data_IF_776770216661
#
_entry.id   IF_776770216661
#
_cell.length_a   1.000
_cell.length_b   1.000
_cell.length_c   1.000
_cell.angle_alpha   90.00
_cell.angle_beta   90.00
_cell.angle_gamma   90.00
#
_symmetry.space_group_name_H-M   'P 1'
#
loop_
_entity.id
_entity.type
_entity.pdbx_description
1 polymer ?
#
# COMPACT_ATOMS: atom_id res chain seq x y z
N UNK A 1 13.38 -15.22 8.02
CA UNK A 1 11.80 -14.94 7.09
C UNK A 1 10.95 -16.43 6.63
N UNK A 2 11.21 -16.73 5.61
CA UNK A 2 10.70 -18.09 4.89
C UNK A 2 10.67 -18.90 5.69
N UNK A 3 11.60 -19.19 6.07
CA UNK A 3 11.76 -20.55 6.46
C UNK A 3 11.11 -20.63 8.18
N UNK A 4 11.25 -19.63 8.72
CA UNK A 4 10.03 -19.25 9.79
C UNK A 4 8.64 -19.08 9.61
N UNK A 5 7.88 -18.58 8.86
CA UNK A 5 6.84 -18.78 8.59
C UNK A 5 6.45 -20.23 7.57
N UNK A 6 7.26 -20.49 6.93
CA UNK A 6 7.01 -22.18 6.89
C UNK A 6 6.33 -23.14 7.93
N UNK A 7 7.49 -22.83 9.12
CA UNK A 7 7.81 -23.87 10.12
C UNK A 7 6.67 -23.33 11.52
N UNK A 8 6.08 -22.15 11.51
CA UNK A 8 5.60 -21.94 13.07
C UNK A 8 4.87 -20.63 12.38
N UNK A 9 4.17 -20.26 11.48
CA UNK A 9 3.14 -19.41 10.90
C UNK A 9 2.02 -20.28 9.30
N UNK A 10 2.04 -21.72 9.34
CA UNK A 10 1.55 -22.62 8.83
C UNK A 10 1.20 -21.54 7.38
N UNK A 11 2.89 -21.15 6.45
CA UNK A 11 2.98 -20.38 5.54
C UNK A 11 2.94 -22.13 4.25
N UNK A 12 2.03 -22.16 3.59
CA UNK A 12 2.16 -23.28 2.41
C UNK A 12 2.15 -22.24 1.39
N UNK A 13 2.91 -23.13 0.27
CA UNK A 13 3.14 -22.49 -1.30
C UNK A 13 2.21 -23.42 -1.76
N UNK A 14 1.70 -22.47 -2.88
CA UNK A 14 0.62 -22.67 -3.73
C UNK A 14 0.37 -22.32 -5.39
N UNK A 15 0.30 -22.78 -6.41
CA UNK A 15 0.72 -22.28 -7.78
C UNK A 15 -0.12 -20.98 -7.41
N UNK A 16 -0.75 -20.50 -6.83
CA UNK A 16 -1.75 -19.23 -6.10
C UNK A 16 -1.12 -18.15 -5.76
N UNK A 17 -0.03 -18.61 -4.68
CA UNK A 17 0.45 -18.12 -3.46
C UNK A 17 1.97 -19.02 -2.91
N UNK A 18 2.81 -18.40 -4.14
CA UNK A 18 4.54 -18.44 -4.16
C UNK A 18 5.47 -17.38 -3.28
N UNK A 19 6.14 -17.80 -2.53
CA UNK A 19 7.20 -17.22 -1.95
C UNK A 19 8.66 -17.00 -2.78
N UNK A 20 9.17 -15.89 -3.52
CA UNK A 20 10.28 -15.83 -4.24
C UNK A 20 11.03 -15.29 -3.07
N UNK A 21 12.97 -15.68 -2.88
CA UNK A 21 13.13 -15.18 -2.06
C UNK A 21 14.64 -14.03 -3.20
N UNK A 22 14.10 -13.02 -2.71
CA UNK A 22 15.01 -12.22 -4.33
C UNK A 22 14.80 -10.67 -3.39
N UNK A 23 15.67 -10.26 -4.02
CA UNK A 23 15.80 -8.32 -3.56
C UNK A 23 14.53 -7.86 -4.41
N UNK A 24 13.39 -7.19 -3.69
CA UNK A 24 12.29 -6.94 -4.32
C UNK A 24 12.34 -5.69 -5.84
N UNK A 25 13.17 -4.95 -5.40
CA UNK A 25 13.20 -3.98 -6.56
C UNK A 25 14.39 -4.87 -7.94
N UNK A 26 14.69 -5.69 -7.65
CA UNK A 26 15.26 -6.59 -8.58
C UNK A 26 14.24 -7.61 -9.34
N UNK A 27 13.63 -7.91 -8.12
CA UNK A 27 12.54 -8.55 -9.26
C UNK A 27 11.29 -7.89 -10.19
N UNK A 28 11.42 -6.17 -9.35
CA UNK A 28 10.56 -5.72 -9.85
C UNK A 28 10.71 -5.20 -11.15
N UNK A 29 12.55 -4.69 -11.54
CA UNK A 29 12.84 -4.53 -13.01
C UNK A 29 12.84 -5.87 -13.66
N UNK A 30 12.51 -7.18 -13.20
CA UNK A 30 13.00 -8.01 -14.33
C UNK A 30 11.43 -8.49 -13.90
N UNK A 31 10.44 -8.50 -13.49
CA UNK A 31 9.45 -8.46 -14.25
C UNK A 31 8.92 -7.34 -15.13
N UNK A 32 9.56 -6.07 -15.28
CA UNK A 32 9.40 -5.38 -16.41
C UNK A 32 10.08 -5.77 -17.72
N UNK A 33 11.25 -6.20 -17.65
CA UNK A 33 11.88 -6.19 -18.84
C UNK A 33 11.17 -7.87 -19.69
N UNK A 34 10.59 -8.52 -18.46
CA UNK A 34 10.07 -9.72 -19.09
C UNK A 34 8.25 -9.46 -19.47
N UNK A 35 7.87 -8.07 -19.58
CA UNK A 35 6.42 -7.23 -19.78
C UNK A 35 5.44 -8.30 -19.01
N UNK A 36 5.76 -9.06 -17.09
CA UNK A 36 5.22 -9.26 -16.73
C UNK A 36 4.28 -7.94 -15.88
N UNK A 37 2.83 -8.10 -15.59
CA UNK A 37 1.81 -7.49 -15.16
C UNK A 37 1.38 -7.89 -14.18
N UNK A 38 1.02 -6.80 -13.21
CA UNK A 38 0.46 -7.81 -11.98
C UNK A 38 -0.86 -6.52 -12.07
N UNK A 39 -1.97 -6.89 -11.06
CA UNK A 39 -3.02 -6.44 -10.55
C UNK A 39 -3.00 -5.50 -9.78
N UNK A 40 -1.93 -5.54 -8.57
CA UNK A 40 -2.07 -4.84 -7.57
C UNK A 40 -0.34 -5.27 -6.90
N UNK A 41 0.37 -4.04 -6.45
CA UNK A 41 1.75 -4.35 -5.71
C UNK A 41 1.26 -3.94 -3.97
N UNK A 42 1.86 -4.46 -3.67
CA UNK A 42 1.68 -4.47 -1.79
C UNK A 42 3.23 -4.40 -1.56
N UNK A 43 3.65 -2.99 -0.90
CA UNK A 43 4.83 -2.91 -0.27
C UNK A 43 4.87 -2.42 0.80
N UNK A 44 5.40 -3.47 1.76
CA UNK A 44 5.53 -3.46 2.82
C UNK A 44 7.00 -4.33 3.74
N UNK A 45 8.13 -3.55 3.42
CA UNK A 45 9.47 -3.12 3.54
C UNK A 45 9.72 -2.27 4.43
N UNK A 46 9.92 -3.04 5.40
CA UNK A 46 11.03 -2.14 6.93
C UNK A 46 12.30 -1.72 6.62
N UNK A 47 12.97 -0.83 7.85
CA UNK A 47 14.33 -0.95 8.11
C UNK A 47 14.44 -1.98 9.36
N UNK A 48 15.28 -2.59 9.27
CA UNK A 48 15.14 -3.61 10.90
C UNK A 48 16.15 -2.10 12.14
N UNK A 49 15.32 -0.92 11.77
CA UNK A 49 15.71 0.47 12.89
C UNK A 49 15.15 1.31 13.00
N UNK A 50 15.10 1.64 14.37
CA UNK A 50 14.34 2.86 14.71
C UNK A 50 14.57 4.72 13.35
N UNK A 51 14.05 4.73 12.25
CA UNK A 51 13.88 6.01 12.00
C UNK A 51 12.96 6.89 12.19
N UNK A 52 13.27 8.23 11.47
CA UNK A 52 12.18 9.15 11.34
C UNK A 52 11.15 8.28 10.23
N UNK A 53 11.42 7.68 9.82
CA UNK A 53 10.49 7.13 8.67
C UNK A 53 11.48 5.53 8.35
N UNK A 54 9.97 4.40 8.94
CA UNK A 54 11.35 2.92 9.09
C UNK A 54 10.69 2.39 7.41
N UNK A 55 8.95 2.70 7.25
CA UNK A 55 8.44 1.95 5.80
C UNK A 55 7.88 2.88 5.28
N UNK A 56 8.10 2.68 3.93
CA UNK A 56 8.96 1.99 3.18
C UNK A 56 10.20 2.65 3.30
N UNK A 57 11.11 1.75 2.81
CA UNK A 57 12.59 1.90 2.85
C UNK A 57 13.04 3.41 1.65
N UNK A 58 14.43 3.92 1.86
CA UNK A 58 14.50 4.80 0.60
C UNK A 58 14.24 4.38 0.01
N UNK A 59 14.92 2.93 -0.70
CA UNK A 59 15.24 2.46 -1.49
C UNK A 59 13.91 2.51 -2.79
N UNK A 60 12.71 1.79 -2.40
CA UNK A 60 11.46 1.89 -2.91
C UNK A 60 11.11 3.22 -3.03
N UNK A 61 11.27 4.33 -2.29
CA UNK A 61 11.18 5.52 -3.32
C UNK A 61 11.91 6.62 -4.09
N UNK A 62 13.03 5.93 -4.90
CA UNK A 62 13.89 6.14 -5.67
C UNK A 62 12.64 6.61 -6.94
N UNK A 63 12.78 7.65 -7.68
CA UNK A 63 12.09 7.83 -8.62
C UNK A 63 11.79 6.75 -9.82
N UNK A 64 12.91 6.12 -10.56
CA UNK A 64 13.23 5.37 -11.34
C UNK A 64 12.49 4.13 -11.02
N UNK A 65 12.65 3.86 -9.52
CA UNK A 65 12.07 2.02 -9.32
C UNK A 65 10.56 2.40 -9.25
N UNK A 66 10.23 3.54 -9.10
CA UNK A 66 8.31 4.12 -8.46
C UNK A 66 8.24 3.78 -10.31
N UNK A 67 8.62 4.03 -11.32
CA UNK A 67 8.58 4.04 -12.50
C UNK A 67 8.26 2.79 -13.23
N UNK A 68 9.32 1.57 -12.91
CA UNK A 68 9.21 -0.02 -12.52
C UNK A 68 8.13 -0.33 -12.22
N UNK A 69 7.82 0.53 -10.78
CA UNK A 69 6.68 -0.10 -10.43
C UNK A 69 5.44 0.05 -11.03
N UNK A 70 5.07 1.01 -11.68
CA UNK A 70 4.06 1.80 -12.46
C UNK A 70 4.03 0.65 -13.74
N UNK A 71 5.32 0.63 -14.15
CA UNK A 71 5.33 -0.32 -15.73
C UNK A 71 4.67 -1.92 -15.35
N UNK A 72 4.87 -2.49 -14.36
CA UNK A 72 4.39 -3.68 -14.45
C UNK A 72 2.98 -3.41 -13.52
N UNK A 73 2.49 -2.49 -13.45
CA UNK A 73 0.78 -2.87 -13.21
C UNK A 73 0.25 -2.37 -14.52
N UNK A 74 -1.23 -3.36 -14.41
CA UNK A 74 -1.96 -2.78 -15.16
C UNK A 74 -2.96 -1.37 -15.16
N UNK A 75 -3.50 -1.11 -17.10
CA UNK A 75 -4.10 0.38 -16.97
C UNK A 75 -4.81 0.84 -15.48
N UNK A 76 -5.84 -0.28 -14.67
CA UNK A 76 -6.55 -0.23 -14.00
C UNK A 76 -6.04 -0.33 -12.51
N UNK A 77 -4.69 -0.93 -12.29
CA UNK A 77 -4.27 -1.67 -11.56
C UNK A 77 -3.10 -0.45 -10.45
N UNK A 78 -3.02 -0.66 -9.33
CA UNK A 78 -2.57 -0.39 -7.97
C UNK A 78 -1.39 -0.81 -7.24
N UNK A 79 -0.53 0.13 -7.02
CA UNK A 79 0.55 0.02 -5.85
C UNK A 79 -0.20 0.54 -4.52
N UNK A 80 0.11 -0.23 -3.71
CA UNK A 80 -0.21 0.24 -2.06
C UNK A 80 1.01 -0.01 -1.09
N UNK A 81 1.39 0.85 -0.57
CA UNK A 81 2.32 0.80 -0.01
C UNK A 81 2.27 1.41 2.19
N UNK A 82 2.29 0.27 2.94
CA UNK A 82 2.39 0.82 4.17
C UNK A 82 3.52 1.71 4.68
N UNK A 83 2.84 2.59 5.01
CA UNK A 83 3.68 3.94 5.65
C UNK A 83 3.75 3.93 7.37
N UNK A 84 5.30 3.35 7.56
CA UNK A 84 5.33 3.21 8.84
C UNK A 84 6.63 4.28 9.52
N UNK A 85 6.27 5.55 10.33
CA UNK A 85 6.66 6.32 11.31
C UNK A 85 7.35 6.59 12.21
N UNK A 86 7.78 7.42 12.96
CA UNK A 86 7.92 7.50 14.38
C UNK A 86 6.56 8.04 14.86
N UNK A 87 6.03 8.23 16.00
CA UNK A 87 4.45 8.91 16.57
C UNK A 87 4.53 10.15 16.55
N UNK A 88 5.63 10.91 16.58
CA UNK A 88 6.38 12.21 16.56
C UNK A 88 6.54 13.02 15.08
N UNK A 89 6.53 12.29 14.00
CA UNK A 89 7.08 12.42 12.69
C UNK A 89 6.43 11.98 11.67
N UNK A 90 5.17 11.99 11.67
CA UNK A 90 3.86 11.10 11.26
C UNK A 90 4.05 12.21 9.63
N UNK A 91 4.17 13.14 10.06
CA UNK A 91 4.57 14.23 8.54
C UNK A 91 5.66 13.73 7.51
N UNK A 92 6.49 12.48 8.04
CA UNK A 92 7.27 12.07 6.74
C UNK A 92 6.77 11.18 5.97
N UNK A 93 5.54 10.46 5.97
CA UNK A 93 4.50 9.97 5.54
C UNK A 93 4.13 10.96 3.99
N UNK A 94 3.86 12.17 4.33
CA UNK A 94 3.85 13.08 3.21
C UNK A 94 5.28 13.05 1.96
N UNK A 95 6.20 12.39 2.25
CA UNK A 95 7.29 12.44 1.60
C UNK A 95 7.15 11.21 0.53
N UNK A 96 6.28 10.31 1.07
CA UNK A 96 6.48 8.93 0.25
C UNK A 96 5.13 9.24 -0.64
N UNK A 97 4.03 9.88 -0.11
CA UNK A 97 3.04 10.71 -0.60
C UNK A 97 3.54 11.47 -2.18
N UNK A 98 4.06 12.53 -1.60
CA UNK A 98 5.11 13.15 -3.03
C UNK A 98 5.56 12.59 -4.04
N UNK A 99 6.53 11.45 -3.83
CA UNK A 99 7.35 10.88 -4.74
C UNK A 99 5.93 9.97 -5.40
N UNK A 100 5.61 9.22 -4.75
CA UNK A 100 4.34 8.16 -5.82
C UNK A 100 3.51 9.09 -6.89
N UNK A 101 2.94 10.15 -6.07
CA UNK A 101 1.94 10.80 -6.79
C UNK A 101 2.46 11.43 -8.23
N UNK A 102 3.52 12.04 -8.33
CA UNK A 102 4.93 12.09 -10.07
C UNK A 102 4.56 11.17 -10.70
N UNK A 103 4.26 9.77 -10.36
CA UNK A 103 4.16 8.65 -11.38
C UNK A 103 2.81 7.88 -11.49
N UNK A 104 1.97 8.40 -10.19
CA UNK A 104 0.55 7.87 -10.55
C UNK A 104 -0.56 9.03 -10.32
N UNK A 105 -1.20 9.13 -11.18
CA UNK A 105 -2.07 10.39 -11.77
C UNK A 105 -2.77 9.95 -10.43
N UNK A 106 -3.71 9.38 -9.30
CA UNK A 106 -4.11 9.31 -7.84
C UNK A 106 -3.63 8.41 -7.25
N UNK A 107 -3.34 9.19 -5.88
CA UNK A 107 -2.96 8.79 -5.00
C UNK A 107 -3.99 9.27 -4.12
N UNK A 108 -3.72 8.34 -2.84
CA UNK A 108 -4.31 9.13 -1.18
C UNK A 108 -4.43 8.58 0.00
N UNK A 109 -4.37 8.95 1.07
CA UNK A 109 -4.16 7.85 2.34
C UNK A 109 -5.37 7.00 2.84
N UNK A 110 -4.82 5.79 3.29
CA UNK A 110 -5.94 5.66 4.49
C UNK A 110 -5.61 5.51 5.66
N UNK A 111 -6.00 5.47 6.81
CA UNK A 111 -6.11 5.93 7.53
C UNK A 111 -6.34 4.34 8.68
N UNK A 112 -5.59 3.93 9.10
CA UNK A 112 -6.04 2.86 10.19
C UNK A 112 -5.21 2.58 11.62
N UNK A 113 -5.65 3.56 12.29
CA UNK A 113 -5.55 4.03 13.39
C UNK A 113 -4.66 5.53 13.01
N UNK A 114 -4.19 6.21 14.37
CA UNK A 114 -3.66 7.60 14.52
C UNK A 114 -2.65 8.08 14.23
N UNK A 115 -1.92 6.92 13.63
CA UNK A 115 -0.22 6.96 13.23
C UNK A 115 -0.30 6.15 11.96
N UNK A 116 -0.82 5.00 11.93
CA UNK A 116 -0.79 4.50 10.60
C UNK A 116 -1.34 4.63 8.90
N UNK A 117 -0.46 4.53 8.54
CA UNK A 117 -0.96 5.00 7.22
C UNK A 117 -0.58 4.26 6.05
N UNK A 118 -1.70 3.99 5.19
CA UNK A 118 -1.37 3.30 3.94
C UNK A 118 -1.43 4.73 2.78
N UNK A 119 -0.83 4.50 1.91
CA UNK A 119 -0.72 4.75 0.72
C UNK A 119 -1.08 4.32 -0.32
N UNK A 120 -2.32 4.33 -1.19
CA UNK A 120 -2.75 3.82 -2.34
C UNK A 120 -2.85 4.86 -3.15
N UNK A 121 -2.14 4.23 -4.54
CA UNK A 121 -1.81 5.04 -5.85
C UNK A 121 -1.74 4.28 -6.91
N UNK A 122 -2.77 4.61 -7.92
CA UNK A 122 -3.30 3.76 -9.19
C UNK A 122 -3.30 4.69 -10.42
N UNK A 123 -3.23 3.56 -11.43
CA UNK A 123 -3.26 4.34 -13.07
C UNK A 123 -4.32 5.00 -13.89
N UNK A 124 -5.46 4.63 -12.19
CA UNK A 124 -6.98 5.03 -12.92
C UNK A 124 -7.00 6.60 -12.25
N UNK A 125 -6.96 7.52 -13.10
CA UNK A 125 -7.25 8.86 -12.70
C UNK A 125 -8.80 9.22 -12.00
N UNK A 126 -8.77 10.17 -11.14
CA UNK A 126 -10.03 10.36 -10.23
C UNK A 126 -10.15 9.22 -9.34
N UNK A 127 -9.29 8.47 -9.25
CA UNK A 127 -9.39 7.48 -8.19
C UNK A 127 -8.87 7.48 -6.72
N UNK A 128 -9.00 8.80 -6.02
CA UNK A 128 -9.32 9.42 -4.91
C UNK A 128 -10.42 10.10 -3.89
N UNK A 129 -9.95 9.60 -2.92
CA UNK A 129 -10.97 10.29 -1.89
C UNK A 129 -11.92 11.97 -2.27
N UNK A 130 -10.46 12.78 -3.06
CA UNK A 130 -10.96 14.27 -3.27
C UNK A 130 -12.10 14.34 -4.48
N UNK A 131 -11.80 13.04 -5.37
CA UNK A 131 -12.43 13.16 -6.66
C UNK A 131 -13.82 12.28 -5.92
N UNK A 132 -13.83 11.08 -5.66
CA UNK A 132 -14.68 10.10 -5.76
C UNK A 132 -15.11 9.82 -4.52
N UNK A 133 -15.30 10.52 -3.41
CA UNK A 133 -15.40 9.42 -2.37
C UNK A 133 -16.49 8.83 -2.04
N UNK A 134 -17.32 9.03 -2.13
CA UNK A 134 -18.59 8.42 -2.36
C UNK A 134 -18.88 7.08 -2.90
N UNK A 135 -18.10 7.02 -4.80
CA UNK A 135 -17.92 5.64 -4.97
C UNK A 135 -16.79 4.86 -4.35
N UNK A 136 -15.90 5.22 -3.69
CA UNK A 136 -14.61 4.58 -2.97
C UNK A 136 -14.95 3.87 -1.55
N UNK A 137 -16.04 5.36 -1.34
CA UNK A 137 -17.02 4.78 0.47
C UNK A 137 -17.71 3.30 0.23
N UNK A 138 -18.17 3.26 -0.94
CA UNK A 138 -19.30 2.10 -1.39
C UNK A 138 -18.48 1.03 -1.19
N UNK A 139 -17.60 0.90 -2.41
CA UNK A 139 -16.94 -0.14 -2.63
C UNK A 139 -16.02 -0.78 -0.87
N UNK A 140 -15.57 0.28 -0.14
CA UNK A 140 -15.16 0.04 1.28
C UNK A 140 -15.84 -0.61 1.55
N UNK A 141 -17.16 -0.31 1.77
CA UNK A 141 -18.18 -0.91 2.87
C UNK A 141 -18.36 -2.30 2.17
N UNK A 142 -18.57 -2.36 0.52
CA UNK A 142 -19.05 -3.27 0.52
C UNK A 142 -18.07 -4.72 0.51
N UNK A 143 -16.53 -4.22 0.21
CA UNK A 143 -15.85 -5.54 0.85
C UNK A 143 -15.56 -5.80 1.87
N UNK A 144 -15.76 -4.74 3.00
CA UNK A 144 -15.56 -4.76 4.34
C UNK A 144 -17.08 -5.79 4.81
N UNK A 145 -17.85 -5.67 4.14
CA UNK A 145 -19.26 -6.44 4.37
C UNK A 145 -19.19 -8.27 3.80
N UNK A 146 -18.26 -8.00 2.70
CA UNK A 146 -18.42 -9.57 2.04
C UNK A 146 -16.87 -10.76 2.82
N UNK A 147 -15.86 -9.60 3.13
CA UNK A 147 -14.71 -10.09 3.71
C UNK A 147 -14.96 -10.66 5.35
N UNK A 148 -15.91 -9.70 5.63
CA UNK A 148 -16.76 -9.58 7.73
C UNK A 148 -15.19 -9.28 7.73
N UNK A 149 -14.68 -7.91 7.60
CA UNK A 149 -13.70 -7.64 8.69
C UNK A 149 -14.28 -6.72 9.82
N UNK A 150 -15.21 -6.27 9.82
CA UNK A 150 -16.31 -5.86 11.06
C UNK A 150 -15.64 -4.29 10.75
N UNK A 151 -14.85 -3.55 9.74
CA UNK A 151 -13.43 -2.30 9.66
C UNK A 151 -15.18 -1.00 9.92
N UNK A 152 -15.77 -0.94 9.28
CA UNK A 152 -17.32 -0.06 9.72
C UNK A 152 -18.33 -0.25 10.83
N UNK A 153 -17.87 -1.27 11.26
CA UNK A 153 -18.92 -2.03 12.44
C UNK A 153 -18.23 -1.25 14.06
N UNK A 154 -18.02 -0.29 14.34
CA UNK A 154 -18.36 0.88 15.60
C UNK A 154 -19.18 1.66 15.36
N UNK A 155 -19.94 2.31 14.69
CA UNK A 155 -20.72 2.98 15.56
C UNK A 155 -21.78 2.91 16.34
N UNK A 156 -20.45 2.66 17.61
CA UNK A 156 -21.27 2.57 18.94
C UNK A 156 -21.03 4.01 19.43
N UNK A 157 -21.60 4.16 19.87
CA UNK A 157 -22.05 5.46 20.64
C UNK A 157 -20.94 6.56 20.86
N UNK A 158 -20.34 7.49 20.04
CA UNK A 158 -19.96 8.48 20.41
C UNK A 158 -18.28 8.59 20.26
N UNK A 159 -17.65 8.56 18.90
CA UNK A 159 -17.04 9.28 18.36
C UNK A 159 -16.56 8.98 16.86
N UNK A 160 -17.08 10.14 15.46
CA UNK A 160 -16.81 10.23 14.70
C UNK A 160 -15.19 9.50 14.34
N UNK A 161 -15.64 8.01 13.34
CA UNK A 161 -14.13 8.12 11.93
C UNK A 161 -14.17 9.68 11.75
N UNK A 162 -13.25 10.69 11.61
CA UNK A 162 -13.21 11.47 10.93
C UNK A 162 -12.04 11.71 9.96
N UNK A 163 -12.83 11.15 8.96
CA UNK A 163 -12.53 11.23 7.28
C UNK A 163 -11.74 13.04 7.48
N UNK A 164 -10.72 13.16 8.14
CA UNK A 164 -10.19 14.89 7.88
C UNK A 164 -10.25 15.22 6.28
N UNK A 165 -10.80 15.84 6.06
CA UNK A 165 -10.48 16.54 4.78
C UNK A 165 -9.81 17.81 5.05
N UNK A 166 -8.68 17.73 4.49
CA UNK A 166 -8.20 18.97 4.42
C UNK A 166 -7.67 19.50 3.32
#
# INVERSE_FOLDING_TARGET
>A
MKKIAEKWYELETTPMQRIVVDDGLRFIREASKKGEIYDVLLIDVCYNEHRDLMAPIEEFMVDEEIEQMNKVLKPDGAVIVNIVTRQEKVAEADKVHFVYSRHFPSCYFMHFGKYDKMLFCSKKEKNSWLDNADELRERFRRIDKELRFDLTGSEKEGKQAKVTLH
#
